data_IF_622786115799
#
_entry.id   IF_622786115799
#
_cell.length_a   1.000
_cell.length_b   1.000
_cell.length_c   1.000
_cell.angle_alpha   90.00
_cell.angle_beta   90.00
_cell.angle_gamma   90.00
#
_symmetry.space_group_name_H-M   'P 1'
#
loop_
_entity.id
_entity.type
_entity.pdbx_description
1 polymer ?
#
# COMPACT_ATOMS: atom_id res chain seq x y z
N UNK A 1 -17.09 -0.24 -16.31
CA UNK A 1 -15.09 -0.49 -15.86
C UNK A 1 -14.97 -2.04 -15.96
N UNK A 2 -15.67 -2.48 -16.45
CA UNK A 2 -15.23 -4.03 -17.27
C UNK A 2 -13.81 -4.08 -18.54
N UNK A 3 -14.64 -3.28 -19.54
CA UNK A 3 -13.46 -2.60 -20.49
C UNK A 3 -12.17 -2.20 -20.30
N UNK A 4 -11.98 -1.86 -18.93
CA UNK A 4 -10.40 -1.04 -18.63
C UNK A 4 -9.85 -1.78 -17.88
N UNK A 5 -10.39 -2.78 -17.45
CA UNK A 5 -9.79 -4.08 -16.89
C UNK A 5 -9.08 -5.10 -17.43
N UNK A 6 -10.03 -5.42 -18.59
CA UNK A 6 -10.00 -6.11 -19.92
C UNK A 6 -8.10 -5.76 -20.67
N UNK A 7 -8.43 -4.17 -20.91
CA UNK A 7 -7.53 -3.66 -21.66
C UNK A 7 -6.05 -3.63 -20.77
N UNK A 8 -5.95 -3.11 -19.32
CA UNK A 8 -4.82 -3.61 -18.69
C UNK A 8 -4.70 -4.99 -18.55
N UNK A 9 -5.53 -6.05 -18.97
CA UNK A 9 -4.62 -7.65 -18.46
C UNK A 9 -3.90 -7.42 -19.92
N UNK A 10 -4.79 -7.13 -21.17
CA UNK A 10 -3.96 -7.25 -22.64
C UNK A 10 -2.83 -6.44 -22.70
N UNK A 11 -2.34 -5.00 -22.10
CA UNK A 11 -0.73 -4.52 -22.06
C UNK A 11 0.16 -5.40 -21.39
N UNK A 12 -0.21 -5.79 -20.03
CA UNK A 12 0.53 -6.88 -19.25
C UNK A 12 0.98 -8.07 -19.84
N UNK A 13 0.18 -8.66 -20.34
CA UNK A 13 0.31 -9.42 -21.30
C UNK A 13 1.39 -9.84 -22.30
N UNK A 14 1.05 -8.79 -23.34
CA UNK A 14 1.98 -8.11 -24.48
C UNK A 14 3.73 -7.58 -23.31
N UNK A 15 3.35 -7.33 -22.36
CA UNK A 15 5.02 -6.88 -21.66
C UNK A 15 5.29 -8.66 -20.88
N UNK A 16 5.03 -9.13 -20.64
CA UNK A 16 5.48 -10.65 -20.50
C UNK A 16 6.01 -10.85 -21.75
N UNK A 17 5.83 -10.85 -23.37
CA UNK A 17 6.18 -11.38 -24.06
C UNK A 17 7.45 -10.84 -24.89
N UNK A 18 8.00 -9.86 -24.08
CA UNK A 18 9.29 -8.72 -24.43
C UNK A 18 10.50 -10.27 -23.87
N UNK A 19 11.29 -10.62 -24.49
CA UNK A 19 12.42 -11.64 -23.93
C UNK A 19 13.57 -10.57 -24.51
N UNK A 20 14.57 -10.79 -23.70
CA UNK A 20 16.07 -9.83 -23.86
C UNK A 20 15.99 -8.65 -23.87
N UNK A 21 14.82 -7.92 -23.52
CA UNK A 21 14.72 -6.27 -23.23
C UNK A 21 15.46 -6.35 -21.81
N UNK A 22 15.73 -4.88 -21.61
CA UNK A 22 15.94 -4.34 -20.31
C UNK A 22 14.86 -4.41 -18.95
N UNK A 23 15.30 -4.80 -18.15
CA UNK A 23 14.19 -4.82 -16.74
C UNK A 23 13.69 -3.91 -16.11
N UNK A 24 12.87 -3.88 -15.64
CA UNK A 24 12.37 -3.09 -14.75
C UNK A 24 12.22 -3.48 -13.48
N UNK A 25 12.60 -3.66 -12.25
CA UNK A 25 12.38 -4.44 -10.65
C UNK A 25 11.83 -3.47 -10.34
N UNK A 26 10.34 -3.50 -9.94
CA UNK A 26 9.53 -2.49 -8.81
C UNK A 26 9.13 -3.58 -7.76
N UNK A 27 8.88 -2.66 -6.67
CA UNK A 27 7.80 -3.48 -5.97
C UNK A 27 6.67 -2.56 -5.59
N UNK A 28 5.51 -3.43 -5.45
CA UNK A 28 4.13 -2.78 -4.69
C UNK A 28 4.25 -3.20 -3.88
N UNK A 29 3.75 -2.49 -2.94
CA UNK A 29 3.97 -3.05 -0.87
C UNK A 29 2.83 -2.40 -0.85
N UNK A 30 1.81 -2.61 -0.02
CA UNK A 30 0.63 -2.82 0.65
C UNK A 30 0.00 -3.60 1.78
N UNK A 31 -0.57 -3.17 3.03
CA UNK A 31 -1.32 -3.73 3.86
C UNK A 31 -2.37 -4.87 3.42
N UNK A 32 -2.87 -4.70 2.38
CA UNK A 32 -4.33 -5.23 1.85
C UNK A 32 -3.84 -5.84 0.77
N UNK A 33 -4.63 -6.77 0.19
CA UNK A 33 -4.61 -7.60 -0.98
C UNK A 33 -4.48 -6.23 -2.29
N UNK A 34 -3.69 -6.30 -3.18
CA UNK A 34 -3.68 -5.51 -4.14
C UNK A 34 -4.78 -5.70 -5.37
N UNK A 35 -5.87 -6.37 -5.84
CA UNK A 35 -6.03 -7.16 -6.30
C UNK A 35 -6.26 -6.25 -7.60
N UNK A 36 -7.18 -5.15 -8.00
CA UNK A 36 -7.20 -4.32 -9.35
C UNK A 36 -6.28 -3.39 -8.95
N UNK A 37 -5.78 -2.70 -8.15
CA UNK A 37 -4.55 -1.93 -7.89
C UNK A 37 -3.74 -2.14 -8.67
N UNK A 38 -3.09 -3.27 -8.29
CA UNK A 38 -1.80 -4.54 -9.02
C UNK A 38 -1.73 -4.34 -10.36
N UNK A 39 -2.92 -4.67 -11.02
CA UNK A 39 -3.00 -4.81 -12.46
C UNK A 39 -3.01 -3.24 -13.19
N UNK A 40 -4.03 -2.54 -12.81
CA UNK A 40 -3.96 -0.85 -13.18
C UNK A 40 -2.38 -0.53 -13.10
N UNK A 41 -1.62 -0.53 -11.99
CA UNK A 41 -0.34 -0.26 -11.44
C UNK A 41 0.82 -1.11 -12.67
N UNK A 42 0.70 -2.20 -12.89
CA UNK A 42 1.32 -2.76 -13.78
C UNK A 42 1.35 -2.16 -15.31
N UNK A 43 -0.38 -1.96 -15.75
CA UNK A 43 -0.57 -2.21 -16.83
C UNK A 43 -0.01 0.12 -17.04
N UNK A 44 -0.04 0.47 -16.35
CA UNK A 44 0.37 1.56 -16.37
C UNK A 44 1.82 1.98 -16.37
N UNK A 45 2.57 0.87 -15.90
CA UNK A 45 4.18 1.11 -15.78
C UNK A 45 4.43 0.49 -17.01
N UNK A 46 3.50 -0.18 -17.22
CA UNK A 46 4.11 -0.99 -18.97
C UNK A 46 4.15 0.06 -20.63
N UNK A 47 2.81 1.17 -20.38
CA UNK A 47 2.49 2.02 -21.18
C UNK A 47 3.41 2.95 -21.12
N UNK A 48 4.19 3.54 -19.32
CA UNK A 48 5.31 4.68 -19.37
C UNK A 48 6.53 4.08 -19.94
N UNK A 49 6.75 2.75 -19.67
CA UNK A 49 7.93 2.18 -19.90
C UNK A 49 8.15 0.74 -21.48
N UNK A 50 7.26 1.22 -22.72
CA UNK A 50 6.97 0.40 -23.61
C UNK A 50 8.30 -0.71 -23.91
N UNK A 51 9.58 -0.64 -23.87
CA UNK A 51 10.74 -0.80 -24.39
C UNK A 51 11.06 -2.24 -23.18
N UNK A 52 10.77 -1.59 -22.18
CA UNK A 52 11.08 -2.53 -20.88
C UNK A 52 10.02 -3.97 -20.32
N UNK A 53 11.09 -4.99 -20.04
CA UNK A 53 9.97 -5.78 -19.10
C UNK A 53 9.78 -5.31 -18.26
N UNK A 54 8.94 -5.06 -17.72
CA UNK A 54 8.29 -4.90 -15.75
C UNK A 54 8.56 -5.86 -14.83
N UNK A 55 8.97 -5.61 -13.89
CA UNK A 55 8.75 -7.51 -13.12
C UNK A 55 8.56 -6.53 -11.59
N UNK A 56 6.96 -6.81 -10.60
CA UNK A 56 6.65 -6.48 -9.29
C UNK A 56 6.79 -7.54 -8.54
N UNK A 57 7.23 -6.87 -7.71
CA UNK A 57 7.41 -7.92 -6.09
C UNK A 57 6.37 -7.12 -5.89
N UNK A 58 5.97 -8.07 -4.42
CA UNK A 58 4.87 -7.76 -3.70
C UNK A 58 5.00 -7.34 -1.94
N UNK A 59 4.73 -7.70 -1.04
CA UNK A 59 4.74 -7.39 0.33
C UNK A 59 3.82 -8.77 0.65
N UNK A 60 3.73 -8.87 1.71
CA UNK A 60 2.99 -9.92 2.57
C UNK A 60 1.96 -9.31 3.22
N UNK A 61 0.52 -10.07 3.02
CA UNK A 61 -0.93 -9.17 3.73
C UNK A 61 -0.74 -9.40 4.92
N UNK A 62 -1.24 -7.72 5.54
CA UNK A 62 -1.39 -7.39 7.02
C UNK A 62 0.06 -7.28 7.81
N UNK A 63 1.14 -7.06 6.95
CA UNK A 63 2.42 -6.69 7.44
C UNK A 63 3.31 -6.08 6.54
N UNK A 64 2.93 -4.33 6.38
CA UNK A 64 3.61 -3.58 5.25
C UNK A 64 4.87 -3.37 6.02
N UNK A 65 5.15 -2.91 7.62
CA UNK A 65 5.77 -2.89 7.72
C UNK A 65 7.06 -4.00 7.72
N UNK A 66 6.75 -5.22 7.68
CA UNK A 66 7.60 -6.31 8.15
C UNK A 66 8.08 -6.58 6.92
N UNK A 67 7.44 -6.34 5.44
CA UNK A 67 7.83 -6.70 4.67
C UNK A 67 8.90 -5.65 3.60
N UNK A 68 8.91 -4.02 4.24
CA UNK A 68 9.50 -2.97 3.57
C UNK A 68 11.17 -3.36 4.47
N UNK A 69 11.10 -3.86 5.29
CA UNK A 69 12.08 -3.86 6.55
C UNK A 69 13.10 -5.39 5.61
N UNK A 70 12.04 -6.44 5.35
CA UNK A 70 12.78 -7.48 4.68
C UNK A 70 13.32 -6.92 3.12
N UNK A 71 12.19 -6.10 2.49
CA UNK A 71 13.34 -5.64 1.56
C UNK A 71 14.31 -4.35 1.74
N UNK A 72 14.66 -3.91 2.83
CA UNK A 72 15.73 -3.22 2.97
C UNK A 72 16.88 -3.96 3.52
N UNK A 73 16.38 -5.39 3.99
CA UNK A 73 17.78 -5.93 4.65
C UNK A 73 17.83 -6.94 3.62
N UNK A 74 16.90 -7.88 2.96
CA UNK A 74 17.39 -9.08 2.23
C UNK A 74 17.02 -8.51 1.24
N UNK A 75 16.05 -7.01 0.55
CA UNK A 75 15.78 -6.77 -0.55
C UNK A 75 16.95 -7.14 -1.64
N UNK A 76 16.57 -7.95 -2.74
CA UNK A 76 17.22 -7.24 -4.23
C UNK A 76 17.64 -6.02 -4.87
N UNK A 77 18.24 -5.34 -5.63
CA UNK A 77 17.86 -3.75 -5.86
C UNK A 77 16.56 -3.69 -6.78
N UNK A 78 15.81 -3.11 -6.44
CA UNK A 78 14.72 -2.49 -7.10
C UNK A 78 15.07 -1.61 -7.58
N UNK A 79 14.59 -1.13 -8.67
CA UNK A 79 14.68 -0.12 -9.45
C UNK A 79 13.96 1.52 -8.37
N UNK A 80 12.63 1.19 -7.54
CA UNK A 80 11.30 2.13 -7.31
C UNK A 80 10.89 0.71 -6.50
N UNK A 81 10.22 1.56 -5.67
CA UNK A 81 9.13 0.69 -4.19
C UNK A 81 7.88 1.57 -4.30
N UNK A 82 7.04 1.25 -5.03
CA UNK A 82 5.68 1.66 -4.61
C UNK A 82 5.08 1.50 -3.27
N UNK A 83 4.48 2.51 -2.46
CA UNK A 83 3.96 2.10 -1.15
C UNK A 83 2.45 2.68 -0.96
N UNK A 84 1.47 1.76 -0.71
CA UNK A 84 0.21 2.04 -0.52
C UNK A 84 -0.18 2.13 1.36
N UNK A 85 -1.05 3.00 1.73
CA UNK A 85 -0.92 2.42 2.89
C UNK A 85 -2.29 2.83 2.98
N UNK A 86 -2.91 2.15 4.42
CA UNK A 86 -4.54 2.34 4.81
C UNK A 86 -4.06 2.93 6.15
N UNK A 87 -5.25 3.10 7.19
CA UNK A 87 -5.36 3.74 8.68
C UNK A 87 -4.65 2.43 9.45
N UNK A 88 -5.55 1.34 8.74
CA UNK A 88 -4.82 0.03 9.59
C UNK A 88 -3.52 -0.77 9.62
N UNK A 89 -2.84 0.28 8.90
CA UNK A 89 -1.32 -0.34 8.93
C UNK A 89 -0.37 0.59 9.95
N UNK A 90 -1.18 1.65 10.85
CA UNK A 90 -0.65 2.56 11.62
C UNK A 90 -1.50 1.90 12.80
N UNK A 91 -2.97 1.34 12.81
CA UNK A 91 -3.05 0.82 14.47
C UNK A 91 -4.78 -0.01 13.87
N UNK A 92 -4.73 -1.01 13.60
CA UNK A 92 -5.58 -2.09 13.55
C UNK A 92 -7.16 -1.88 13.65
N UNK A 93 -7.28 -0.66 14.76
CA UNK A 93 -8.43 -0.26 14.95
C UNK A 93 -9.02 0.67 14.33
N UNK A 94 -8.25 1.54 13.49
CA UNK A 94 -8.30 2.44 12.54
C UNK A 94 -9.01 2.06 11.05
N UNK A 95 -8.77 0.87 10.81
CA UNK A 95 -9.76 -0.03 9.76
C UNK A 95 -10.60 -0.37 9.81
N UNK A 96 -11.43 0.21 8.22
CA UNK A 96 -13.03 -0.25 7.60
C UNK A 96 -13.91 -0.91 8.34
N UNK A 97 -13.21 -2.56 8.30
CA UNK A 97 -13.85 -3.49 9.35
C UNK A 97 -13.72 -3.37 10.43
N UNK A 98 -12.96 -2.89 11.24
CA UNK A 98 -13.05 -2.88 12.89
C UNK A 98 -14.02 -1.50 13.37
N UNK A 99 -14.88 -0.94 12.56
CA UNK A 99 -15.73 0.47 12.51
C UNK A 99 -17.02 0.04 13.60
N UNK A 100 -17.34 -1.03 13.43
CA UNK A 100 -18.34 -2.18 13.84
C UNK A 100 -18.19 -2.01 15.87
N UNK A 101 -17.44 -1.27 16.60
CA UNK A 101 -17.26 -1.82 17.53
C UNK A 101 -16.72 -0.68 18.18
N UNK A 102 -16.54 0.82 18.11
CA UNK A 102 -16.02 1.82 18.59
C UNK A 102 -16.31 2.51 19.86
N UNK A 103 -16.17 1.19 20.96
CA UNK A 103 -16.86 2.19 22.47
C UNK A 103 -15.62 3.05 22.92
N UNK A 104 -15.41 3.71 24.12
CA UNK A 104 -14.61 4.28 24.42
C UNK A 104 -13.43 3.88 24.98
N UNK A 105 -13.03 3.17 24.30
CA UNK A 105 -11.18 3.10 24.74
C UNK A 105 -10.75 4.12 24.48
N UNK A 106 -9.46 4.33 25.48
CA UNK A 106 -8.78 5.30 25.63
C UNK A 106 -8.31 5.94 24.31
N UNK A 107 -8.60 6.87 23.78
CA UNK A 107 -8.23 7.39 22.71
C UNK A 107 -6.82 7.85 22.00
N UNK A 108 -6.02 7.78 23.92
CA UNK A 108 -4.67 8.40 24.10
C UNK A 108 -3.89 7.04 23.59
N UNK A 109 -4.29 5.67 23.53
CA UNK A 109 -3.43 4.28 23.54
C UNK A 109 -3.53 4.63 21.71
N UNK A 110 -4.75 4.99 21.37
CA UNK A 110 -4.35 5.10 19.74
C UNK A 110 -3.94 5.63 19.21
N UNK A 111 -3.74 7.01 19.50
CA UNK A 111 -2.81 8.46 19.45
C UNK A 111 -1.16 7.54 19.54
N UNK A 112 -0.94 6.98 20.39
CA UNK A 112 0.14 6.67 20.72
C UNK A 112 0.98 5.49 19.69
N UNK A 113 0.22 4.55 19.49
CA UNK A 113 0.48 3.47 18.40
C UNK A 113 0.17 3.94 16.79
N UNK A 114 -0.76 5.17 16.81
CA UNK A 114 -0.22 5.86 15.60
C UNK A 114 1.14 6.56 15.06
N UNK A 115 1.50 7.07 16.45
CA UNK A 115 2.84 8.33 16.30
C UNK A 115 3.83 7.13 16.46
N UNK A 116 3.76 5.86 17.06
CA UNK A 116 4.73 5.06 17.24
C UNK A 116 4.65 4.19 15.65
N UNK A 117 3.98 4.01 15.10
CA UNK A 117 3.79 3.39 13.79
C UNK A 117 4.31 4.44 12.77
N UNK A 118 4.08 5.53 12.53
CA UNK A 118 4.73 6.66 11.60
C UNK A 118 5.99 6.94 11.88
N UNK A 119 6.35 6.89 13.11
CA UNK A 119 7.94 6.76 13.37
C UNK A 119 8.69 6.05 12.73
N UNK A 120 8.09 4.74 12.93
CA UNK A 120 8.88 3.79 12.07
C UNK A 120 8.77 3.52 11.28
N UNK A 121 7.95 3.84 10.08
CA UNK A 121 7.63 4.18 8.76
C UNK A 121 8.22 5.20 8.12
N UNK A 122 8.23 6.56 9.23
CA UNK A 122 9.68 7.45 8.57
C UNK A 122 10.50 6.87 8.54
N UNK A 123 11.30 6.29 10.02
CA UNK A 123 12.74 5.59 10.06
C UNK A 123 12.90 4.47 8.68
N UNK A 124 11.85 3.55 8.18
CA UNK A 124 12.30 2.70 7.43
C UNK A 124 11.87 3.05 5.78
N UNK A 125 11.64 4.60 5.57
CA UNK A 125 11.32 5.03 4.20
C UNK A 125 12.96 5.72 4.07
N UNK A 126 13.52 6.76 5.00
CA UNK A 126 14.25 7.37 5.23
C UNK A 126 15.86 6.80 4.60
N UNK A 127 15.70 5.29 5.06
CA UNK A 127 16.38 4.39 4.59
C UNK A 127 16.31 3.63 3.89
N UNK A 128 15.00 3.22 3.52
CA UNK A 128 15.29 3.11 1.81
C UNK A 128 15.00 4.19 0.49
N UNK A 129 14.81 5.28 0.91
CA UNK A 129 15.27 6.43 0.01
C UNK A 129 16.86 6.46 -0.22
N UNK A 130 17.55 6.03 1.06
CA UNK A 130 19.14 6.21 -0.02
C UNK A 130 19.77 5.36 -1.02
N UNK A 131 19.28 4.31 -0.91
CA UNK A 131 19.41 3.37 -2.31
C UNK A 131 18.52 3.23 -3.24
N UNK A 132 17.36 3.47 -3.26
CA UNK A 132 15.68 3.57 -4.10
C UNK A 132 14.96 4.27 -4.52
N UNK A 133 13.87 4.36 -5.23
CA UNK A 133 13.29 5.42 -5.14
C UNK A 133 12.04 4.93 -4.67
N UNK A 134 11.71 5.61 -4.08
CA UNK A 134 10.71 5.63 -2.53
C UNK A 134 9.01 6.28 -3.00
N UNK A 135 8.34 5.58 -3.54
CA UNK A 135 6.85 6.58 -3.79
C UNK A 135 6.04 6.23 -2.45
N UNK A 136 4.94 6.76 -2.08
CA UNK A 136 4.20 6.52 -0.90
C UNK A 136 2.99 6.98 -1.44
N UNK A 137 1.67 6.37 -1.37
CA UNK A 137 0.61 6.77 -1.04
C UNK A 137 0.02 6.61 0.24
N UNK A 138 -0.12 8.07 0.74
CA UNK A 138 -0.79 8.15 2.24
C UNK A 138 -1.95 7.83 2.55
N UNK A 139 -2.61 7.16 3.59
CA UNK A 139 -3.97 6.97 3.35
C UNK A 139 -4.69 8.23 3.06
N UNK A 140 -5.97 8.27 1.80
CA UNK A 140 -7.19 9.34 1.59
C UNK A 140 -7.89 9.32 2.45
N UNK A 141 -8.39 8.66 2.90
CA UNK A 141 -9.79 8.05 3.52
C UNK A 141 -9.70 9.67 4.38
N UNK A 142 -10.73 10.63 4.43
CA UNK A 142 -10.71 11.58 5.41
C UNK A 142 -11.16 10.67 6.89
N UNK A 143 -10.77 11.31 8.02
CA UNK A 143 -11.33 10.72 9.22
C UNK A 143 -12.88 10.41 9.23
N UNK A 144 -13.02 9.37 8.78
CA UNK A 144 -14.95 9.02 8.91
C UNK A 144 -15.31 9.88 9.76
N UNK A 145 -17.12 10.28 9.38
CA UNK A 145 -17.43 11.17 10.62
C UNK A 145 -17.71 10.55 12.13
N UNK A 146 -16.66 10.71 12.82
CA UNK A 146 -16.78 10.07 14.28
C UNK A 146 -18.26 11.05 14.38
N UNK A 147 -19.32 9.88 14.22
CA UNK A 147 -20.83 10.28 15.04
C UNK A 147 -20.19 9.59 16.80
N UNK A 148 -20.01 10.74 17.33
CA UNK A 148 -20.25 10.48 19.02
C UNK A 148 -21.48 10.33 19.54
N UNK A 149 -22.59 9.56 19.72
CA UNK A 149 -23.69 8.92 20.43
C UNK A 149 -23.18 8.81 22.15
N UNK A 150 -23.43 9.56 22.48
CA UNK A 150 -23.68 9.03 24.29
C UNK A 150 -24.48 8.22 24.67
N UNK A 151 -23.60 7.40 25.48
CA UNK A 151 -24.30 5.84 25.83
C UNK A 151 -26.03 6.04 26.20
N UNK A 152 -26.97 6.14 25.51
CA UNK A 152 -28.29 6.34 25.52
C UNK A 152 -28.64 7.67 24.33
N UNK A 153 -28.55 7.42 23.04
CA UNK A 153 -29.40 8.15 22.35
C UNK A 153 -29.51 7.42 21.26
N UNK A 154 -30.48 6.84 21.20
CA UNK A 154 -30.87 5.48 20.04
C UNK A 154 -31.65 7.19 19.17
N UNK A 155 -31.22 7.18 18.54
CA UNK A 155 -31.91 8.00 17.01
C UNK A 155 -32.94 7.08 16.55
N UNK A 156 -34.10 7.49 16.77
CA UNK A 156 -35.33 6.84 15.81
C UNK A 156 -35.23 7.69 14.48
#
# INVERSE_FOLDING_TARGET
>A
MGDSLLLAMEIIKKNRDLNGEPTLHGGLFCGFTPLHLKTFFYATLCEQSPNKRIVLNEGVYGDLLGSLLKQKDEGGNLDFIAVTMEWEDFDARLGLRSIAGWSVYPYEDMLSSVRMKAALFRSCFEQLSKSQRVVVSLPVSPFLPLHFSSPGEVSL
#
